data_IF_167491431542
#
_entry.id   IF_167491431542
#
_cell.length_a   1.000
_cell.length_b   1.000
_cell.length_c   1.000
_cell.angle_alpha   90.00
_cell.angle_beta   90.00
_cell.angle_gamma   90.00
#
_symmetry.space_group_name_H-M   'P 1'
#
loop_
_entity.id
_entity.type
_entity.pdbx_description
1 polymer ?
#
# COMPACT_ATOMS: atom_id res chain seq x y z
N UNK A 1 12.00 21.95 56.96
CA UNK A 1 12.15 22.80 57.84
C UNK A 1 11.50 23.93 57.12
N UNK A 2 10.13 24.29 56.48
CA UNK A 2 9.14 25.50 57.71
C UNK A 2 9.05 26.68 57.02
N UNK A 3 8.40 27.23 56.82
CA UNK A 3 6.91 27.22 57.12
C UNK A 3 6.55 29.15 56.81
N UNK A 4 5.25 29.30 56.46
CA UNK A 4 5.31 30.81 56.90
C UNK A 4 5.21 31.89 56.78
N UNK A 5 4.53 32.83 56.06
CA UNK A 5 3.05 32.31 55.78
C UNK A 5 2.24 34.11 55.49
N UNK A 6 1.05 34.49 55.30
CA UNK A 6 0.30 35.37 55.52
C UNK A 6 0.65 36.56 54.46
N UNK A 7 -0.23 37.31 53.75
CA UNK A 7 -2.19 37.57 54.15
C UNK A 7 -2.90 38.33 53.40
N UNK A 8 -3.63 37.85 52.91
CA UNK A 8 -5.52 38.90 52.13
C UNK A 8 -5.13 39.70 51.62
N UNK A 9 -6.29 40.47 50.76
CA UNK A 9 -7.54 40.03 51.09
C UNK A 9 -8.74 40.32 49.62
N UNK A 10 -9.48 39.83 49.40
CA UNK A 10 -11.21 39.71 49.59
C UNK A 10 -11.47 40.85 48.21
N UNK A 11 -12.56 40.57 47.43
CA UNK A 11 -13.94 40.45 47.55
C UNK A 11 -14.51 39.82 46.49
N UNK A 12 -15.07 38.79 46.62
CA UNK A 12 -16.88 38.43 46.64
C UNK A 12 -17.50 38.30 45.46
N UNK A 13 -18.75 37.14 45.52
CA UNK A 13 -19.37 36.49 44.65
C UNK A 13 -20.91 37.07 43.86
N UNK A 14 -21.29 36.98 42.67
CA UNK A 14 -22.63 36.91 42.38
C UNK A 14 -23.04 35.89 41.71
N UNK A 15 -23.97 35.26 42.19
CA UNK A 15 -24.68 33.72 42.40
C UNK A 15 -25.73 34.28 41.02
N UNK A 16 -26.35 33.10 40.36
CA UNK A 16 -27.82 33.00 39.85
C UNK A 16 -27.30 32.65 38.39
N UNK A 17 -28.18 31.93 37.63
CA UNK A 17 -29.47 30.86 37.90
C UNK A 17 -29.46 29.71 36.75
N UNK A 18 -29.83 28.38 37.27
CA UNK A 18 -29.56 27.40 36.43
C UNK A 18 -31.14 27.25 35.83
N UNK A 19 -31.06 26.66 34.38
CA UNK A 19 -32.19 26.02 34.14
C UNK A 19 -32.82 26.67 32.83
N UNK A 20 -32.39 26.15 31.73
CA UNK A 20 -33.42 26.08 30.20
C UNK A 20 -32.51 24.71 29.14
N UNK A 21 -33.86 24.15 29.74
CA UNK A 21 -33.74 22.25 29.23
C UNK A 21 -34.20 23.27 27.23
N UNK A 22 -34.19 22.24 26.45
CA UNK A 22 -33.89 21.98 25.25
C UNK A 22 -32.83 21.07 24.52
N UNK A 23 -33.39 20.15 24.50
CA UNK A 23 -32.41 18.50 24.09
C UNK A 23 -31.30 18.78 22.33
N UNK A 24 -30.79 17.80 22.30
CA UNK A 24 -30.90 17.17 20.68
C UNK A 24 -29.41 15.80 21.17
N UNK A 25 -30.25 14.79 20.66
CA UNK A 25 -29.11 13.60 20.52
C UNK A 25 -27.66 13.71 21.03
N UNK A 26 -27.19 12.02 21.03
CA UNK A 26 -25.66 11.66 21.56
C UNK A 26 -25.20 11.65 20.12
N UNK A 27 -23.77 13.08 20.25
CA UNK A 27 -22.76 12.54 19.27
C UNK A 27 -22.04 11.69 19.71
N UNK A 28 -21.89 10.53 19.23
CA UNK A 28 -20.90 9.69 19.19
C UNK A 28 -18.94 10.32 18.81
N UNK A 29 -18.67 10.30 19.90
CA UNK A 29 -17.20 10.74 19.97
C UNK A 29 -16.28 9.71 19.15
N UNK A 30 -16.34 9.82 17.45
CA UNK A 30 -15.65 8.90 16.85
C UNK A 30 -13.94 9.69 16.73
N UNK A 31 -13.25 8.88 17.47
CA UNK A 31 -12.27 8.91 17.46
C UNK A 31 -11.22 9.69 16.09
N UNK A 32 -10.64 10.61 16.68
CA UNK A 32 -9.73 11.25 15.85
C UNK A 32 -8.22 11.13 16.46
N UNK A 33 -8.16 10.11 15.93
CA UNK A 33 -6.85 9.04 15.90
C UNK A 33 -5.65 8.86 14.60
N UNK A 34 -5.85 10.00 13.43
CA UNK A 34 -5.60 9.65 12.20
C UNK A 34 -4.94 10.61 11.76
N UNK A 35 -4.82 11.82 11.70
CA UNK A 35 -4.04 13.42 11.42
C UNK A 35 -2.25 13.29 11.59
N UNK A 36 -2.20 12.37 12.80
CA UNK A 36 -0.48 13.39 13.22
C UNK A 36 0.82 12.60 12.40
N UNK A 37 0.41 11.73 11.05
CA UNK A 37 1.91 11.23 10.71
C UNK A 37 2.14 12.40 9.50
N UNK A 38 0.72 12.55 8.51
CA UNK A 38 0.88 13.20 7.69
C UNK A 38 1.53 15.18 7.65
N UNK A 39 0.99 15.27 8.67
CA UNK A 39 1.33 16.80 8.92
C UNK A 39 2.48 17.47 9.35
N UNK A 40 3.48 16.15 9.94
CA UNK A 40 4.26 16.27 10.34
C UNK A 40 5.31 16.41 9.37
N UNK A 41 5.52 15.63 7.95
CA UNK A 41 6.34 15.48 6.52
C UNK A 41 6.52 16.79 6.00
N UNK A 42 5.92 17.96 5.89
CA UNK A 42 5.25 18.94 5.09
C UNK A 42 4.24 20.24 5.83
N UNK A 43 5.09 20.47 6.71
CA UNK A 43 4.26 21.47 7.63
C UNK A 43 4.09 22.94 6.65
N UNK A 44 4.19 23.01 5.32
CA UNK A 44 4.02 23.67 3.93
C UNK A 44 2.43 23.43 3.58
N UNK A 45 2.75 22.05 3.40
CA UNK A 45 1.09 21.59 2.61
C UNK A 45 -0.05 21.99 3.29
N UNK A 46 -0.36 23.34 3.23
CA UNK A 46 -2.00 23.60 3.50
C UNK A 46 -3.04 22.94 3.23
N UNK A 47 -3.47 21.98 2.86
CA UNK A 47 -5.16 21.59 1.98
C UNK A 47 -5.38 22.12 1.55
N UNK A 48 -4.92 23.34 0.47
CA UNK A 48 -6.46 23.87 -0.09
C UNK A 48 -7.07 23.15 -0.73
N UNK A 49 -8.58 22.76 -0.23
CA UNK A 49 -9.61 22.58 -1.35
C UNK A 49 -9.39 22.93 -2.59
N UNK A 50 -8.61 21.67 -3.73
CA UNK A 50 -8.86 22.22 -4.87
C UNK A 50 -9.48 22.97 -5.78
N UNK A 51 -9.68 24.48 -5.64
CA UNK A 51 -10.75 25.10 -7.00
C UNK A 51 -11.50 24.14 -7.82
N UNK A 52 -12.95 23.87 -7.57
CA UNK A 52 -13.24 22.71 -9.05
C UNK A 52 -12.75 23.40 -10.30
N UNK A 53 -13.00 25.19 -10.34
CA UNK A 53 -12.96 25.88 -11.78
C UNK A 53 -11.91 25.94 -12.47
N UNK A 54 -10.97 25.67 -11.71
CA UNK A 54 -8.96 25.90 -12.18
C UNK A 54 -9.04 24.54 -12.69
N UNK A 55 -9.30 23.62 -12.72
CA UNK A 55 -9.09 22.19 -12.96
C UNK A 55 -9.24 22.01 -14.37
N UNK A 56 -8.50 21.37 -15.06
CA UNK A 56 -8.63 21.42 -16.63
C UNK A 56 -9.68 20.36 -16.96
N UNK A 57 -10.37 20.56 -17.90
CA UNK A 57 -11.61 19.46 -18.18
C UNK A 57 -11.14 18.31 -18.73
N UNK A 58 -9.49 17.94 -19.01
CA UNK A 58 -8.93 16.82 -19.25
C UNK A 58 -8.44 16.96 -17.88
N UNK A 59 -8.41 15.71 -17.12
CA UNK A 59 -7.57 16.02 -16.17
C UNK A 59 -6.69 14.33 -15.76
N UNK A 60 -5.44 14.60 -16.46
CA UNK A 60 -4.70 13.30 -15.99
C UNK A 60 -3.89 13.83 -14.92
N UNK A 61 -3.49 12.74 -13.72
CA UNK A 61 -3.35 12.74 -12.45
C UNK A 61 -1.61 12.66 -12.76
N UNK A 62 -0.94 13.54 -13.25
CA UNK A 62 0.75 13.66 -13.21
C UNK A 62 1.50 13.00 -12.07
N UNK A 63 0.99 12.07 -11.11
CA UNK A 63 2.14 11.62 -10.41
C UNK A 63 3.48 11.83 -10.98
N UNK A 64 4.23 12.58 -10.44
CA UNK A 64 5.79 13.00 -10.54
C UNK A 64 6.45 11.65 -9.90
N UNK A 65 7.51 11.60 -10.95
CA UNK A 65 8.13 10.30 -10.52
C UNK A 65 9.69 10.65 -9.25
N UNK A 66 10.23 10.45 -8.11
CA UNK A 66 11.24 10.32 -7.97
C UNK A 66 12.86 9.51 -8.08
N UNK A 67 13.21 9.68 -8.15
CA UNK A 67 14.81 8.80 -8.25
C UNK A 67 14.29 7.51 -7.88
N UNK A 68 14.37 8.01 -6.07
CA UNK A 68 14.26 6.58 -5.56
C UNK A 68 12.90 5.73 -6.04
N UNK A 69 11.90 6.12 -6.34
CA UNK A 69 10.89 5.58 -7.08
C UNK A 69 11.34 4.96 -8.41
N UNK A 70 12.15 5.67 -9.15
CA UNK A 70 12.77 5.43 -10.73
C UNK A 70 13.89 3.91 -10.01
N UNK A 71 14.29 3.92 -9.10
CA UNK A 71 15.51 3.01 -8.53
C UNK A 71 14.86 1.87 -7.99
N UNK A 72 13.38 1.87 -7.73
CA UNK A 72 12.61 0.79 -6.93
C UNK A 72 12.22 0.20 -7.86
N UNK A 73 11.67 0.87 -9.08
CA UNK A 73 11.31 0.04 -10.66
C UNK A 73 12.15 -0.60 -10.81
N UNK A 74 13.37 -0.27 -11.62
CA UNK A 74 14.62 -1.11 -12.26
C UNK A 74 14.72 -1.96 -11.35
N UNK A 75 14.89 -1.72 -10.45
CA UNK A 75 15.11 -3.50 -9.10
C UNK A 75 13.90 -4.41 -9.83
N UNK A 76 12.82 -3.63 -9.31
CA UNK A 76 11.66 -5.15 -9.65
C UNK A 76 12.20 -5.21 -10.98
N UNK A 77 11.95 -4.68 -12.01
CA UNK A 77 12.24 -5.18 -13.46
C UNK A 77 12.94 -6.35 -14.03
N UNK A 78 14.54 -6.00 -13.11
CA UNK A 78 15.24 -6.60 -12.93
C UNK A 78 15.64 -7.93 -11.82
N UNK A 79 14.80 -8.45 -11.10
CA UNK A 79 14.81 -9.38 -9.60
C UNK A 79 13.64 -9.81 -9.75
N UNK A 80 12.17 -9.24 -9.84
CA UNK A 80 10.99 -9.85 -9.75
C UNK A 80 10.09 -10.41 -10.99
N UNK A 81 10.02 -11.99 -10.81
CA UNK A 81 9.15 -11.88 -11.80
C UNK A 81 7.66 -12.44 -11.10
N UNK A 82 6.53 -12.70 -12.25
CA UNK A 82 5.15 -12.56 -11.99
C UNK A 82 4.88 -14.20 -12.34
N UNK A 83 4.21 -15.14 -11.49
CA UNK A 83 3.72 -16.20 -12.19
C UNK A 83 2.18 -16.36 -12.09
N UNK A 84 1.87 -17.14 -13.24
CA UNK A 84 0.27 -17.64 -13.34
C UNK A 84 0.07 -18.88 -13.67
N UNK A 85 -0.61 -19.55 -12.86
CA UNK A 85 -1.09 -20.76 -13.29
C UNK A 85 -1.97 -20.82 -14.28
N UNK A 86 -1.38 -21.81 -15.58
CA UNK A 86 -2.30 -21.60 -16.54
C UNK A 86 -2.49 -23.34 -16.38
N UNK A 87 -4.08 -23.51 -16.71
CA UNK A 87 -4.93 -24.89 -16.40
C UNK A 87 -6.07 -24.59 -15.86
N UNK A 88 -7.08 -25.63 -15.80
CA UNK A 88 -8.26 -25.84 -15.07
C UNK A 88 -8.67 -25.26 -14.28
N UNK A 89 -7.84 -24.83 -13.45
CA UNK A 89 -8.10 -23.74 -12.01
C UNK A 89 -8.56 -24.96 -10.81
N UNK A 90 -8.91 -25.89 -10.72
CA UNK A 90 -9.07 -26.12 -9.56
C UNK A 90 -8.23 -26.63 -9.06
N UNK A 91 -6.43 -26.42 -8.95
CA UNK A 91 -5.34 -26.54 -8.00
C UNK A 91 -4.96 -25.15 -7.85
N UNK A 92 -5.17 -24.73 -6.47
CA UNK A 92 -3.83 -23.07 -5.93
C UNK A 92 -3.00 -23.49 -5.88
N UNK A 93 -1.86 -23.13 -6.66
CA UNK A 93 -0.52 -22.90 -6.56
C UNK A 93 -0.27 -22.55 -5.45
N UNK A 94 0.67 -22.56 -4.39
CA UNK A 94 0.51 -21.61 -3.16
C UNK A 94 2.40 -21.71 -3.24
N UNK A 95 2.82 -20.55 -2.32
CA UNK A 95 4.17 -20.27 -2.32
C UNK A 95 5.65 -21.60 -2.03
N UNK A 96 4.61 -22.31 -0.92
CA UNK A 96 5.56 -23.58 -0.93
C UNK A 96 5.94 -24.52 -1.93
N UNK A 97 4.57 -24.53 -2.66
CA UNK A 97 4.17 -25.57 -3.70
C UNK A 97 5.45 -25.05 -4.67
N UNK A 98 5.23 -23.77 -4.90
CA UNK A 98 6.03 -23.07 -6.13
C UNK A 98 7.72 -23.44 -5.44
N UNK A 99 8.24 -22.90 -4.40
CA UNK A 99 9.51 -23.31 -3.77
C UNK A 99 10.02 -24.48 -4.43
N UNK A 100 9.30 -25.62 -4.01
CA UNK A 100 9.71 -27.18 -4.29
C UNK A 100 9.98 -27.23 -5.46
N UNK A 101 9.16 -26.62 -6.43
CA UNK A 101 8.90 -27.04 -7.87
C UNK A 101 10.26 -26.00 -8.34
N UNK A 102 10.62 -24.96 -8.12
CA UNK A 102 11.52 -24.32 -7.88
C UNK A 102 12.89 -24.55 -7.99
N UNK A 103 13.00 -25.94 -6.89
CA UNK A 103 14.41 -26.59 -6.07
C UNK A 103 14.50 -27.40 -6.91
N UNK A 104 13.27 -28.02 -7.48
CA UNK A 104 13.32 -29.36 -7.93
C UNK A 104 13.91 -29.25 -9.82
N UNK A 105 13.40 -28.25 -10.16
CA UNK A 105 13.51 -28.18 -11.80
C UNK A 105 14.17 -27.29 -12.22
N UNK A 106 14.76 -25.54 -11.46
CA UNK A 106 15.57 -24.46 -11.83
C UNK A 106 17.07 -24.46 -10.66
N UNK A 107 17.14 -25.50 -9.78
CA UNK A 107 17.88 -25.32 -8.46
C UNK A 107 17.96 -24.08 -8.09
N UNK A 108 16.92 -23.76 -7.75
CA UNK A 108 16.68 -22.40 -7.06
C UNK A 108 17.01 -22.77 -5.41
N UNK A 109 17.85 -22.04 -4.79
CA UNK A 109 17.33 -22.32 -3.10
C UNK A 109 16.59 -21.35 -2.87
N UNK A 110 16.30 -21.81 -1.34
CA UNK A 110 15.24 -20.86 -0.62
C UNK A 110 15.81 -19.66 0.33
N UNK A 111 16.56 -19.22 0.07
CA UNK A 111 17.91 -18.06 0.74
C UNK A 111 18.05 -17.22 -1.11
N UNK A 112 17.64 -17.48 -2.43
CA UNK A 112 18.14 -16.99 -3.44
C UNK A 112 16.31 -16.54 -3.80
N UNK A 113 15.04 -17.04 -3.32
CA UNK A 113 14.09 -16.06 -3.76
C UNK A 113 13.28 -16.07 -2.85
N UNK A 114 12.44 -14.88 -2.45
CA UNK A 114 10.92 -14.51 -1.56
C UNK A 114 9.94 -14.58 -2.93
N UNK A 115 8.90 -15.48 -1.96
CA UNK A 115 7.67 -16.02 -2.69
C UNK A 115 6.20 -15.57 -1.94
N UNK A 116 6.06 -14.28 -3.09
CA UNK A 116 4.31 -13.84 -2.16
C UNK A 116 3.10 -14.17 -3.02
N UNK A 117 2.48 -14.37 -2.41
CA UNK A 117 0.60 -14.41 -2.81
C UNK A 117 0.32 -13.24 -3.58
N UNK A 118 0.29 -12.86 -4.95
CA UNK A 118 -0.08 -11.84 -5.60
C UNK A 118 -1.50 -11.48 -5.82
N UNK A 119 -1.80 -10.36 -6.10
CA UNK A 119 -3.02 -10.29 -6.22
C UNK A 119 -3.63 -10.27 -8.41
N UNK A 120 -4.34 -10.78 -8.39
CA UNK A 120 -4.71 -11.22 -9.66
C UNK A 120 -4.47 -10.16 -10.67
N UNK A 121 -4.00 -10.54 -12.12
CA UNK A 121 -4.00 -11.51 -12.75
C UNK A 121 -3.38 -12.96 -12.52
N UNK A 122 -2.40 -12.58 -11.45
CA UNK A 122 -0.94 -13.24 -11.45
C UNK A 122 -1.43 -13.78 -9.65
N UNK A 123 -0.67 -15.15 -9.36
CA UNK A 123 -1.00 -16.04 -8.27
C UNK A 123 -0.09 -15.47 -7.44
N UNK A 124 0.85 -15.38 -7.81
CA UNK A 124 2.27 -15.22 -7.28
C UNK A 124 3.32 -13.97 -7.45
N UNK A 125 3.84 -13.73 -6.65
CA UNK A 125 5.29 -13.30 -7.39
C UNK A 125 6.67 -13.31 -6.49
N UNK A 126 7.66 -13.34 -7.11
CA UNK A 126 8.37 -13.93 -6.76
C UNK A 126 9.93 -12.90 -6.98
N UNK A 127 10.54 -12.70 -6.23
CA UNK A 127 11.97 -11.67 -5.98
C UNK A 127 12.96 -12.50 -5.42
N UNK A 128 14.32 -12.49 -6.45
CA UNK A 128 15.16 -13.45 -6.55
C UNK A 128 16.25 -11.93 -6.04
N UNK A 129 17.70 -12.63 -5.30
CA UNK A 129 18.29 -12.10 -4.76
C UNK A 129 19.24 -11.65 -6.08
N UNK A 130 19.65 -12.47 -7.13
CA UNK A 130 20.25 -12.41 -8.64
C UNK A 130 19.41 -12.49 -9.70
N UNK A 131 19.90 -11.32 -10.85
CA UNK A 131 19.42 -11.36 -11.87
C UNK A 131 19.46 -12.16 -13.03
N UNK A 132 20.74 -13.11 -12.86
CA UNK A 132 20.79 -14.63 -13.53
C UNK A 132 19.72 -15.66 -13.10
N UNK A 133 19.64 -15.52 -12.02
CA UNK A 133 18.59 -16.53 -11.56
C UNK A 133 17.07 -16.18 -11.82
N UNK A 134 16.89 -14.96 -11.89
CA UNK A 134 15.64 -14.29 -12.28
C UNK A 134 15.33 -14.61 -13.75
N UNK A 135 16.57 -14.49 -14.59
CA UNK A 135 16.62 -14.82 -16.33
C UNK A 135 16.31 -16.25 -16.54
N UNK A 136 17.65 -16.99 -15.82
CA UNK A 136 16.55 -18.58 -15.76
C UNK A 136 15.69 -19.18 -15.70
N UNK A 137 15.29 -18.68 -14.70
CA UNK A 137 13.42 -19.20 -13.79
C UNK A 137 12.50 -18.75 -15.28
N UNK A 138 12.88 -17.54 -15.65
CA UNK A 138 12.07 -16.78 -16.94
C UNK A 138 12.21 -17.62 -17.84
N UNK A 139 13.23 -18.10 -18.47
CA UNK A 139 13.35 -19.44 -19.37
C UNK A 139 12.75 -20.47 -19.01
N UNK A 140 12.48 -20.79 -17.80
CA UNK A 140 11.67 -22.44 -17.76
C UNK A 140 9.95 -21.85 -18.12
N UNK A 141 9.63 -20.72 -18.15
CA UNK A 141 8.57 -20.40 -18.54
C UNK A 141 7.46 -21.85 -19.28
N UNK A 142 6.27 -22.05 -18.26
CA UNK A 142 5.54 -22.94 -19.21
C UNK A 142 6.28 -24.49 -20.02
N UNK A 143 7.35 -24.79 -18.70
CA UNK A 143 8.31 -25.57 -19.01
C UNK A 143 8.10 -26.74 -18.12
N UNK A 144 7.62 -25.61 -16.80
CA UNK A 144 7.06 -26.60 -15.42
C UNK A 144 5.98 -26.79 -14.98
N UNK A 145 5.56 -27.41 -14.14
CA UNK A 145 4.07 -28.02 -13.83
C UNK A 145 4.21 -27.39 -11.95
N UNK A 146 3.71 -26.66 -11.55
CA UNK A 146 3.36 -26.55 -10.19
C UNK A 146 2.58 -27.47 -9.74
N UNK A 147 1.68 -28.05 -9.25
CA UNK A 147 0.25 -28.42 -8.94
C UNK A 147 -0.52 -28.64 -9.93
N UNK A 148 -0.02 -29.48 -10.74
CA UNK A 148 -0.41 -29.80 -12.52
C UNK A 148 -1.20 -29.06 -13.16
N UNK A 149 -0.66 -27.67 -12.92
CA UNK A 149 -0.81 -26.37 -13.66
C UNK A 149 0.71 -26.21 -14.41
N UNK A 150 0.50 -25.58 -15.12
CA UNK A 150 1.61 -24.94 -15.80
C UNK A 150 2.08 -23.80 -15.70
N UNK A 151 3.00 -23.32 -15.40
CA UNK A 151 3.68 -21.91 -14.76
C UNK A 151 3.99 -20.82 -15.80
N UNK A 152 3.53 -19.73 -16.16
CA UNK A 152 3.73 -18.67 -16.84
C UNK A 152 4.37 -17.89 -15.73
N UNK A 153 5.58 -17.88 -16.34
CA UNK A 153 6.24 -16.39 -15.89
C UNK A 153 6.61 -15.35 -16.74
N UNK A 154 6.13 -14.30 -15.99
CA UNK A 154 6.77 -12.78 -16.91
C UNK A 154 7.10 -11.88 -15.99
N UNK A 155 7.85 -11.06 -16.86
CA UNK A 155 9.09 -10.18 -15.64
C UNK A 155 8.29 -9.05 -15.18
N UNK A 156 8.20 -8.48 -14.29
CA UNK A 156 7.54 -7.35 -13.56
C UNK A 156 7.67 -6.06 -14.06
N UNK A 157 6.56 -5.67 -14.88
CA UNK A 157 6.64 -3.82 -15.45
C UNK A 157 5.76 -3.19 -14.83
N UNK A 158 6.10 -1.99 -14.72
CA UNK A 158 5.05 -1.13 -14.38
C UNK A 158 3.49 -1.13 -14.90
N UNK A 159 3.45 -1.31 -16.29
CA UNK A 159 1.91 -1.65 -16.92
C UNK A 159 1.59 -2.67 -15.98
N UNK A 160 1.94 -3.81 -15.17
CA UNK A 160 1.36 -5.21 -14.69
C UNK A 160 0.05 -5.36 -14.12
N UNK A 161 -0.20 -3.82 -13.56
CA UNK A 161 -1.93 -3.50 -13.23
C UNK A 161 -2.29 -2.33 -13.62
N UNK A 162 -1.68 -1.72 -14.57
CA UNK A 162 -2.14 -0.81 -14.98
C UNK A 162 -3.21 -0.66 -16.07
N UNK A 163 -4.86 -0.41 -15.19
CA UNK A 163 -5.69 -0.20 -16.32
C UNK A 163 -6.16 1.06 -16.76
N UNK A 164 -6.93 1.16 -17.98
CA UNK A 164 -7.17 2.81 -18.22
C UNK A 164 -8.17 3.31 -17.42
N UNK A 165 -8.12 4.29 -16.85
CA UNK A 165 -9.50 4.35 -15.82
C UNK A 165 -10.08 5.89 -16.20
N UNK A 166 -11.31 5.11 -16.98
CA UNK A 166 -12.07 7.15 -16.89
C UNK A 166 -12.37 7.27 -15.28
N UNK A 167 -11.93 8.37 -15.11
CA UNK A 167 -11.90 9.22 -13.83
C UNK A 167 -13.37 10.07 -14.06
N UNK A 168 -14.55 9.44 -13.86
CA UNK A 168 -15.74 9.84 -13.82
C UNK A 168 -15.86 11.24 -12.92
N UNK A 169 -15.91 11.92 -13.07
CA UNK A 169 -16.02 13.60 -11.85
C UNK A 169 -18.01 13.68 -11.77
N UNK A 170 -17.91 14.00 -10.58
CA UNK A 170 -19.74 14.35 -10.45
C UNK A 170 -19.59 15.51 -10.75
N UNK A 171 -20.72 15.84 -11.41
CA UNK A 171 -20.79 17.26 -11.83
C UNK A 171 -21.64 17.92 -10.48
#
# INVERSE_FOLDING_TARGET
>A
MGGGGVSSSTVSPDAVSAAGDGGAAPVVAATQASRSLLERRFPQEVWRRGEPELRREASHVLISHTPAMDALELRFERYVLLATAVGDGEQIVTPAAMLATLQQHCGVVPSEVVIEVACPPHDLCLTFSTEEKCSEVLLSSMKIKCCRCWIQFSRWCRMVRAQPGALEYKS
#
